data_IF_095607313376
#
_entry.id   IF_095607313376
#
_cell.length_a   1.000
_cell.length_b   1.000
_cell.length_c   1.000
_cell.angle_alpha   90.00
_cell.angle_beta   90.00
_cell.angle_gamma   90.00
#
_symmetry.space_group_name_H-M   'P 1'
#
loop_
_entity.id
_entity.type
_entity.pdbx_description
1 polymer ?
#
# COMPACT_ATOMS: atom_id res chain seq x y z
N UNK A 1 5.43 -20.48 19.68
CA UNK A 1 4.23 -19.72 19.40
C UNK A 1 4.29 -18.94 18.03
N UNK A 2 3.20 -19.34 17.67
CA UNK A 2 2.52 -19.09 16.10
C UNK A 2 2.32 -17.33 15.71
N UNK A 3 2.97 -17.31 14.86
CA UNK A 3 2.59 -16.06 14.29
C UNK A 3 0.79 -16.21 13.23
N UNK A 4 0.34 -16.86 13.72
CA UNK A 4 -1.13 -17.01 13.38
C UNK A 4 -2.51 -16.09 12.80
N UNK A 5 -1.88 -15.05 13.55
CA UNK A 5 -3.21 -14.11 13.83
C UNK A 5 -3.35 -12.79 12.90
N UNK A 6 -2.22 -11.81 12.14
CA UNK A 6 -2.22 -10.41 11.75
C UNK A 6 -2.07 -10.55 10.22
N UNK A 7 -1.89 -11.56 9.48
CA UNK A 7 -1.97 -11.43 7.98
C UNK A 7 -2.70 -12.64 7.36
N UNK A 8 -3.67 -12.00 6.75
CA UNK A 8 -4.65 -13.11 5.44
C UNK A 8 -3.73 -12.81 3.84
N UNK A 9 -2.48 -13.32 3.95
CA UNK A 9 -1.67 -13.63 2.39
C UNK A 9 -2.84 -14.45 1.74
N UNK A 10 -2.50 -13.55 0.30
CA UNK A 10 -3.93 -14.27 -0.99
C UNK A 10 -2.08 -14.61 -2.07
N UNK A 11 -2.80 -15.86 -2.01
CA UNK A 11 -1.11 -16.47 -2.95
C UNK A 11 -0.38 -17.57 -1.76
N UNK A 12 0.54 -17.88 -2.05
CA UNK A 12 1.15 -18.80 -1.66
C UNK A 12 1.91 -17.97 -0.01
N UNK A 13 1.32 -17.83 1.01
CA UNK A 13 1.59 -17.04 1.82
C UNK A 13 3.13 -17.70 2.91
N UNK A 14 3.10 -19.08 2.63
CA UNK A 14 4.45 -19.74 3.37
C UNK A 14 5.67 -19.05 1.92
N UNK A 15 5.89 -19.02 0.93
CA UNK A 15 6.55 -18.29 0.28
C UNK A 15 6.73 -17.12 0.48
N UNK A 16 6.07 -16.18 0.70
CA UNK A 16 6.59 -14.52 1.56
C UNK A 16 7.52 -14.97 2.37
N UNK A 17 6.73 -15.84 3.51
CA UNK A 17 7.27 -15.39 5.35
C UNK A 17 8.42 -16.47 5.35
N UNK A 18 8.74 -17.61 4.54
CA UNK A 18 10.03 -18.54 4.83
C UNK A 18 10.84 -17.74 3.90
N UNK A 19 10.55 -17.37 3.09
CA UNK A 19 12.08 -16.45 2.08
C UNK A 19 12.75 -15.22 2.66
N UNK A 20 11.91 -14.51 3.68
CA UNK A 20 12.68 -13.69 4.34
C UNK A 20 12.77 -14.09 5.70
N UNK A 21 12.76 -15.18 6.29
CA UNK A 21 13.32 -15.41 7.96
C UNK A 21 14.68 -15.19 8.18
N UNK A 22 14.99 -14.64 9.26
CA UNK A 22 16.88 -14.39 9.34
C UNK A 22 17.08 -13.08 8.42
N UNK A 23 16.75 -12.61 7.79
CA UNK A 23 16.99 -11.31 7.05
C UNK A 23 16.15 -10.21 6.89
N UNK A 24 16.83 -9.05 6.87
CA UNK A 24 16.30 -7.65 6.44
C UNK A 24 14.90 -7.58 6.11
N UNK A 25 13.85 -7.53 6.02
CA UNK A 25 12.92 -7.48 5.17
C UNK A 25 12.66 -6.04 5.13
N UNK A 26 12.41 -5.58 3.22
CA UNK A 26 11.52 -4.49 3.32
C UNK A 26 9.90 -4.48 3.19
N UNK A 27 9.12 -3.92 4.17
CA UNK A 27 8.00 -4.22 3.87
C UNK A 27 7.64 -2.97 4.22
N UNK A 28 6.62 -3.05 2.53
CA UNK A 28 5.56 -1.71 1.65
C UNK A 28 4.47 -2.23 2.61
N UNK A 29 4.12 -1.05 3.46
CA UNK A 29 2.63 -1.18 3.38
C UNK A 29 2.04 -0.19 2.33
N UNK A 30 0.79 -0.42 1.93
CA UNK A 30 0.22 0.43 0.78
C UNK A 30 -1.22 0.71 1.15
N UNK A 31 -1.89 1.63 0.30
CA UNK A 31 -3.35 1.87 0.92
C UNK A 31 -4.00 3.26 0.37
N UNK A 32 -5.07 3.17 -0.20
CA UNK A 32 -5.37 4.51 -0.51
C UNK A 32 -6.93 5.22 -0.18
N UNK A 33 -6.77 6.53 -0.42
CA UNK A 33 -7.93 7.06 0.46
C UNK A 33 -8.89 7.96 -0.44
N UNK A 34 -9.84 8.26 -0.34
CA UNK A 34 -10.78 9.70 -1.33
C UNK A 34 -10.07 10.34 -0.65
N UNK A 35 -9.52 11.12 0.36
CA UNK A 35 -8.65 12.16 0.67
C UNK A 35 -7.52 12.54 -0.57
N UNK A 36 -7.38 11.47 -1.16
CA UNK A 36 -6.39 11.93 -2.24
C UNK A 36 -7.13 12.43 -3.43
N UNK A 37 -8.55 12.31 -3.83
CA UNK A 37 -8.96 12.74 -4.78
C UNK A 37 -9.39 14.00 -4.94
N UNK A 38 -9.19 14.83 -3.84
CA UNK A 38 -9.79 16.16 -3.76
C UNK A 38 -8.31 17.16 -4.28
N UNK A 39 -8.69 17.83 -5.40
CA UNK A 39 -7.99 18.10 -5.83
C UNK A 39 -6.61 19.34 -5.15
N UNK A 40 -5.62 19.11 -5.73
CA UNK A 40 -4.25 20.12 -5.14
C UNK A 40 -4.10 19.21 -3.87
N UNK A 41 -4.12 18.53 -3.20
CA UNK A 41 -3.96 17.61 -1.90
C UNK A 41 -2.87 16.25 -2.34
N UNK A 42 -2.94 15.39 -3.70
CA UNK A 42 -1.88 14.82 -3.82
C UNK A 42 -1.43 15.35 -5.03
N UNK A 43 -0.14 14.81 -5.56
CA UNK A 43 0.33 14.93 -6.95
C UNK A 43 0.74 13.04 -7.43
N UNK A 44 0.55 12.33 -6.70
CA UNK A 44 0.65 10.90 -6.76
C UNK A 44 -0.36 10.43 -8.23
N UNK A 45 0.10 10.50 -8.80
CA UNK A 45 -0.54 10.62 -10.87
C UNK A 45 -1.02 11.24 -11.45
N UNK A 46 -1.55 11.56 -12.50
CA UNK A 46 -1.36 12.74 -13.27
C UNK A 46 -2.85 12.77 -13.33
N UNK A 47 -3.96 12.55 -12.22
CA UNK A 47 -5.13 12.96 -11.70
C UNK A 47 -5.91 12.78 -10.40
N UNK A 48 -6.77 13.73 -10.14
CA UNK A 48 -7.42 13.48 -8.39
C UNK A 48 -7.34 11.78 -8.61
N UNK A 49 -8.51 11.29 -9.45
CA UNK A 49 -9.20 9.62 -9.20
C UNK A 49 -7.56 8.97 -9.77
N UNK A 50 -6.45 9.50 -10.46
CA UNK A 50 -6.00 8.45 -10.65
C UNK A 50 -4.87 8.02 -9.46
N UNK A 51 -4.61 8.69 -8.49
CA UNK A 51 -4.49 9.09 -6.97
C UNK A 51 -4.64 7.55 -6.16
N UNK A 52 -5.73 6.95 -6.47
CA UNK A 52 -6.57 5.71 -5.97
C UNK A 52 -6.19 4.49 -6.13
N UNK A 53 -5.74 4.42 -7.87
CA UNK A 53 -4.67 3.11 -8.24
C UNK A 53 -2.83 3.40 -7.79
N UNK A 54 -2.69 4.57 -7.35
CA UNK A 54 -1.08 4.88 -7.86
C UNK A 54 -0.10 3.72 -6.05
N UNK A 55 -1.24 3.51 -5.45
CA UNK A 55 -0.71 2.67 -4.58
C UNK A 55 -0.07 1.06 -5.32
N UNK A 56 -1.41 0.71 -6.19
CA UNK A 56 -1.87 -0.42 -6.49
C UNK A 56 -0.34 -0.63 -7.77
N UNK A 57 0.00 0.26 -7.99
CA UNK A 57 0.37 0.40 -9.36
C UNK A 57 2.12 0.39 -9.35
N UNK A 58 2.07 1.07 -7.98
CA UNK A 58 3.49 1.09 -7.06
C UNK A 58 4.52 -0.61 -6.46
N UNK A 59 3.47 -0.65 -5.88
CA UNK A 59 3.25 -2.30 -5.47
C UNK A 59 3.76 -3.05 -7.02
N UNK A 60 2.82 -3.32 -7.82
CA UNK A 60 2.69 -4.45 -8.99
C UNK A 60 4.07 -3.75 -9.74
N UNK A 61 4.92 -2.74 -9.94
CA UNK A 61 6.22 -1.99 -10.88
C UNK A 61 6.89 -3.01 -9.88
N UNK A 62 6.59 -2.90 -8.22
CA UNK A 62 8.03 -3.28 -7.50
C UNK A 62 8.47 -4.95 -7.18
N UNK A 63 6.94 -5.11 -7.77
CA UNK A 63 7.21 -6.98 -7.77
C UNK A 63 7.77 -6.93 -9.35
N UNK A 64 6.89 -6.88 -10.05
CA UNK A 64 6.76 -7.59 -11.20
C UNK A 64 7.71 -6.63 -12.40
N UNK A 65 8.42 -5.39 -11.49
CA UNK A 65 8.85 -4.33 -12.95
C UNK A 65 8.15 -3.52 -13.94
N UNK A 66 6.45 -3.90 -14.07
CA UNK A 66 5.48 -3.05 -14.70
C UNK A 66 4.00 -3.28 -14.03
N UNK A 67 3.63 -2.15 -14.09
CA UNK A 67 2.04 -2.43 -14.08
C UNK A 67 1.31 -2.92 -14.32
N UNK A 68 0.61 -3.87 -13.42
CA UNK A 68 -0.49 -5.01 -14.48
C UNK A 68 -1.88 -4.59 -14.32
N UNK A 69 -2.43 -3.50 -13.53
CA UNK A 69 -3.82 -3.38 -13.19
C UNK A 69 -3.96 -2.49 -14.10
N UNK A 70 -3.18 -1.04 -14.51
CA UNK A 70 -3.32 -0.24 -15.31
C UNK A 70 -1.87 -0.30 -16.79
N UNK A 71 -2.09 -0.25 -17.88
CA UNK A 71 -0.36 -0.23 -19.09
C UNK A 71 -0.30 1.10 -18.50
N UNK A 72 0.21 1.98 -17.62
CA UNK A 72 0.76 2.77 -17.56
C UNK A 72 1.71 3.07 -16.86
N UNK A 73 3.26 3.95 -16.68
CA UNK A 73 4.14 4.15 -15.96
C UNK A 73 3.66 5.16 -14.99
N UNK A 74 3.64 4.38 -13.83
CA UNK A 74 3.47 6.04 -12.74
C UNK A 74 3.86 6.75 -12.56
N UNK A 75 3.77 7.79 -13.47
CA UNK A 75 4.65 9.13 -12.70
C UNK A 75 3.45 9.95 -12.63
N UNK A 76 3.96 10.88 -12.19
CA UNK A 76 3.40 12.50 -11.78
C UNK A 76 2.95 13.30 -12.83
N UNK A 77 2.02 13.98 -12.77
CA UNK A 77 1.68 15.43 -13.58
C UNK A 77 2.80 15.92 -13.72
N UNK A 78 3.54 16.23 -13.41
CA UNK A 78 5.07 16.87 -13.99
C UNK A 78 6.01 15.72 -14.00
N UNK A 79 5.55 14.96 -14.78
CA UNK A 79 6.34 13.35 -15.36
C UNK A 79 7.93 12.79 -14.63
N UNK A 80 7.13 13.49 -13.46
CA UNK A 80 8.81 13.00 -12.54
C UNK A 80 7.93 11.28 -12.27
N UNK A 81 8.97 10.23 -12.01
CA UNK A 81 8.84 9.02 -11.97
C UNK A 81 8.22 8.64 -10.85
N UNK A 82 7.79 7.50 -10.37
CA UNK A 82 7.41 7.42 -8.93
C UNK A 82 8.80 7.08 -8.24
N UNK A 83 8.91 7.14 -7.19
CA UNK A 83 9.44 6.41 -5.81
C UNK A 83 9.82 5.21 -5.88
N UNK A 84 8.85 4.60 -6.64
CA UNK A 84 8.93 2.84 -6.52
C UNK A 84 10.69 2.59 -7.60
N UNK A 85 10.52 3.28 -8.69
CA UNK A 85 11.91 3.29 -9.36
C UNK A 85 12.46 3.26 -8.49
N UNK A 86 13.20 4.01 -7.63
CA UNK A 86 14.30 3.94 -6.89
C UNK A 86 14.13 2.82 -5.60
N UNK A 87 13.00 2.59 -5.21
CA UNK A 87 13.30 1.49 -3.97
C UNK A 87 13.13 0.38 -4.98
N UNK A 88 12.75 -0.57 -5.99
CA UNK A 88 13.13 -1.36 -6.82
C UNK A 88 14.60 -1.51 -7.17
N UNK A 89 14.96 -0.53 -7.43
CA UNK A 89 16.56 -0.13 -7.90
C UNK A 89 17.70 -0.94 -6.61
N UNK A 90 17.27 -0.32 -5.54
CA UNK A 90 17.91 -0.75 -3.95
C UNK A 90 17.74 -1.83 -3.71
N UNK A 91 16.27 -2.28 -3.92
CA UNK A 91 15.67 -4.02 -3.20
C UNK A 91 17.29 -4.91 -4.34
N UNK A 92 16.49 -4.51 -5.40
CA UNK A 92 17.24 -5.47 -6.52
C UNK A 92 19.08 -5.22 -6.20
N UNK A 93 19.81 -4.28 -5.70
CA UNK A 93 21.04 -3.64 -5.88
C UNK A 93 21.85 -4.88 -4.48
N UNK A 94 20.78 -4.70 -3.48
CA UNK A 94 21.21 -4.99 -2.18
C UNK A 94 20.50 -6.79 -2.45
N UNK A 95 19.96 -7.44 -2.79
CA UNK A 95 19.03 -8.40 -2.64
C UNK A 95 17.82 -8.59 -1.28
N UNK A 96 17.28 -7.09 -1.13
CA UNK A 96 16.57 -7.11 -0.43
C UNK A 96 15.02 -7.56 -0.27
N UNK A 97 14.96 -8.12 0.45
CA UNK A 97 12.82 -9.01 0.13
C UNK A 97 12.15 -8.03 0.62
N UNK A 98 11.30 -8.15 -0.37
CA UNK A 98 9.85 -7.30 -0.48
C UNK A 98 8.99 -8.09 0.25
N UNK A 99 8.41 -7.12 1.23
CA UNK A 99 6.67 -7.65 1.31
C UNK A 99 6.06 -6.35 1.59
N UNK A 100 5.08 -7.12 0.58
CA UNK A 100 4.25 -5.74 0.44
C UNK A 100 3.15 -5.96 1.21
N UNK A 101 2.12 -5.19 1.84
CA UNK A 101 0.89 -5.61 2.58
C UNK A 101 0.01 -4.14 2.62
N UNK A 102 -1.20 -4.78 2.22
CA UNK A 102 -2.71 -4.14 1.68
C UNK A 102 -2.70 -3.81 3.18
N UNK A 103 -3.24 -2.84 3.34
CA UNK A 103 -3.42 -2.35 4.66
C UNK A 103 -5.23 -1.67 3.97
N UNK A 104 -5.29 -1.29 2.92
CA UNK A 104 -6.50 -0.74 2.69
C UNK A 104 -6.53 0.06 0.80
N UNK A 105 -5.93 -0.93 0.08
CA UNK A 105 -6.41 -0.30 -0.90
C UNK A 105 -7.39 -0.16 -2.10
N UNK A 106 -7.54 0.75 -2.98
CA UNK A 106 -9.14 1.06 -3.68
C UNK A 106 -9.00 -0.12 -4.73
N UNK A 107 -7.90 -0.79 -5.16
CA UNK A 107 -7.78 -1.89 -6.09
C UNK A 107 -6.71 -3.05 -5.86
N UNK A 108 -7.23 -4.04 -5.79
CA UNK A 108 -6.10 -5.13 -5.50
C UNK A 108 -4.62 -5.32 -6.41
N UNK A 109 -3.71 -5.44 -5.75
CA UNK A 109 -2.79 -5.55 -6.69
C UNK A 109 -2.62 -6.93 -7.38
N UNK A 110 -2.32 -7.18 -8.51
CA UNK A 110 -2.08 -8.03 -9.24
C UNK A 110 -0.54 -9.28 -9.02
N UNK A 111 -0.03 -8.70 -7.79
CA UNK A 111 1.53 -9.12 -7.26
C UNK A 111 1.12 -10.33 -6.28
N UNK A 112 1.95 -11.40 -5.82
CA UNK A 112 1.84 -11.53 -4.03
C UNK A 112 1.70 -10.48 -3.42
N UNK A 113 1.19 -10.29 -2.64
CA UNK A 113 1.14 -9.81 -0.99
C UNK A 113 0.46 -10.10 -0.17
N UNK A 114 0.97 -9.86 1.19
CA UNK A 114 0.05 -10.46 2.62
C UNK A 114 -1.08 -8.98 2.77
N UNK A 115 -2.33 -9.12 3.07
CA UNK A 115 -3.27 -8.57 3.43
C UNK A 115 -3.43 -8.59 5.04
N UNK A 116 -3.74 -7.52 5.15
CA UNK A 116 -4.45 -7.24 7.00
C UNK A 116 -6.03 -7.64 6.47
N UNK A 117 -6.29 -8.36 7.82
CA UNK A 117 -7.46 -8.53 7.99
C UNK A 117 -8.71 -7.19 7.90
N UNK A 118 -7.91 -6.04 8.69
CA UNK A 118 -8.53 -4.92 8.91
C UNK A 118 -8.41 -4.01 7.52
N UNK A 119 -8.42 -4.04 6.54
CA UNK A 119 -8.09 -3.45 5.14
C UNK A 119 -9.26 -2.77 4.94
N UNK A 120 -9.03 -1.78 4.81
CA UNK A 120 -10.32 -0.69 3.96
C UNK A 120 -10.11 0.44 3.41
N UNK A 121 -9.84 0.72 2.17
CA UNK A 121 -9.97 2.27 1.61
C UNK A 121 -10.57 3.31 2.54
N UNK A 122 -9.35 4.24 2.97
CA UNK A 122 -10.15 5.71 3.72
C UNK A 122 -11.18 6.15 2.47
N UNK A 123 -11.99 6.94 3.40
CA UNK A 123 -12.99 7.77 3.40
C UNK A 123 -12.30 9.24 3.12
N UNK A 124 -13.06 10.54 2.59
CA UNK A 124 -12.46 11.78 2.79
C UNK A 124 -12.71 12.18 4.13
N UNK A 125 -11.43 13.08 4.05
CA UNK A 125 -11.28 13.79 5.30
C UNK A 125 -12.30 14.47 6.40
N UNK A 126 -12.77 14.19 7.17
CA UNK A 126 -14.29 14.45 7.95
C UNK A 126 -15.45 13.91 7.98
N UNK A 127 -15.40 12.70 6.63
CA UNK A 127 -16.56 12.06 6.83
C UNK A 127 -16.73 10.70 7.91
N UNK A 128 -17.60 10.17 8.49
CA UNK A 128 -17.66 9.56 9.41
C UNK A 128 -17.44 7.95 9.25
N UNK A 129 -16.46 7.59 8.67
CA UNK A 129 -15.84 6.00 8.54
C UNK A 129 -15.01 5.50 9.82
N UNK A 130 -15.11 4.56 10.13
CA UNK A 130 -14.33 3.56 11.07
C UNK A 130 -12.98 3.25 10.60
N UNK A 131 -11.86 3.80 10.11
CA UNK A 131 -10.80 3.69 9.97
C UNK A 131 -10.02 2.23 10.17
N UNK A 132 -9.98 2.09 11.26
CA UNK A 132 -9.89 1.23 12.00
C UNK A 132 -11.02 0.07 12.76
N UNK A 133 -11.35 -0.89 11.74
CA UNK A 133 -12.69 -1.18 12.80
C UNK A 133 -12.37 -2.25 13.71
N UNK A 134 -11.12 -2.68 13.74
CA UNK A 134 -10.66 -3.36 14.75
C UNK A 134 -9.38 -3.40 15.53
N UNK A 135 -9.30 -1.84 15.95
CA UNK A 135 -8.28 -1.17 16.90
C UNK A 135 -9.20 -0.82 17.39
N UNK A 136 -9.12 -1.07 18.46
CA UNK A 136 -10.40 0.03 19.72
C UNK A 136 -9.68 0.91 19.56
N UNK A 137 -9.30 2.32 19.28
CA UNK A 137 -8.99 3.61 19.31
C UNK A 137 -10.54 4.42 20.35
N UNK A 138 -10.24 4.17 21.33
CA UNK A 138 -11.25 5.19 22.23
C UNK A 138 -10.92 6.26 21.93
N UNK A 139 -11.76 7.07 21.34
CA UNK A 139 -11.11 8.93 21.31
C UNK A 139 -11.31 9.12 23.13
N UNK A 140 -10.08 9.79 22.68
CA UNK A 140 -9.96 10.79 24.33
C UNK A 140 -10.95 12.32 23.75
N UNK A 141 -11.89 12.24 24.30
CA UNK A 141 -13.05 13.66 23.85
C UNK A 141 -12.25 15.00 24.64
N UNK A 142 -11.17 15.47 24.05
CA UNK A 142 -10.63 16.56 23.96
C UNK A 142 -11.53 17.48 24.60
N UNK A 143 -11.65 18.12 25.29
CA UNK A 143 -12.77 18.82 25.51
C UNK A 143 -11.78 19.92 25.28
N UNK A 144 -12.46 21.09 24.20
CA UNK A 144 -11.56 22.47 23.84
C UNK A 144 -12.07 23.11 25.43
N UNK A 145 -11.20 24.01 25.83
CA UNK A 145 -11.18 25.05 27.21
C UNK A 145 -11.46 26.47 26.28
#
# INVERSE_FOLDING_TARGET
>A
MGVGGVFTVSGAPEVVLEGVAGKGVMAVVYGSTRTSTIPGISIAGPSPEATLYTPTLDIEYLVAGRSLTLDVVPVSPEGVPTPAVITRAVARAFNIPLLPVDAGSWTEARVPHAKLPSRVAGGRTGERQRWLPHIGLRRSSGRKA
#
